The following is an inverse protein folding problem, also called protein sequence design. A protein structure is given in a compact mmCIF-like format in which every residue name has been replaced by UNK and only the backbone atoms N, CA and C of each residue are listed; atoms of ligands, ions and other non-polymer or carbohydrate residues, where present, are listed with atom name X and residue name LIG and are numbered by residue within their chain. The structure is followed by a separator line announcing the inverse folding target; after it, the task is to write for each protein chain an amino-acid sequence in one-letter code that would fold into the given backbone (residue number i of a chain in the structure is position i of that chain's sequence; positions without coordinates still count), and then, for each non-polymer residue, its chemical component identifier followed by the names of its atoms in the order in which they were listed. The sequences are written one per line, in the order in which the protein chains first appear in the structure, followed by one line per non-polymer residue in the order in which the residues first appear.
data_IF_703523483599
#
_entry.id   IF_703523483599
#
_cell.length_a   1.000
_cell.length_b   1.000
_cell.length_c   1.000
_cell.angle_alpha   90.00
_cell.angle_beta   90.00
_cell.angle_gamma   90.00
#
_symmetry.space_group_name_H-M   'P 1'
#
loop_
_entity.id
_entity.type
_entity.pdbx_description
1 polymer ?
#
# COMPACT_ATOMS: atom_id res chain seq x y z
N UNK A 1 -41.55 -28.30 -27.43
CA UNK A 1 -41.94 -27.63 -26.27
C UNK A 1 -40.64 -27.45 -25.50
N UNK A 2 -39.86 -28.55 -24.99
CA UNK A 2 -38.79 -27.79 -24.24
C UNK A 2 -37.20 -27.24 -24.58
N UNK A 3 -37.25 -26.97 -26.36
CA UNK A 3 -36.38 -26.36 -26.86
C UNK A 3 -36.87 -24.44 -26.50
N UNK A 4 -38.06 -24.65 -26.53
CA UNK A 4 -38.16 -23.11 -25.99
C UNK A 4 -37.99 -22.41 -24.75
N UNK A 5 -38.73 -23.64 -23.46
CA UNK A 5 -38.41 -23.38 -22.08
C UNK A 5 -37.13 -23.16 -21.98
N UNK A 6 -36.11 -23.36 -22.77
CA UNK A 6 -34.61 -23.10 -22.69
C UNK A 6 -34.23 -22.09 -23.10
N UNK A 7 -34.86 -21.37 -24.32
CA UNK A 7 -34.51 -20.02 -24.53
C UNK A 7 -34.92 -18.86 -23.70
N UNK A 8 -36.04 -18.86 -23.18
CA UNK A 8 -36.75 -18.36 -21.99
C UNK A 8 -36.16 -17.75 -20.88
N UNK A 9 -34.96 -18.93 -20.35
CA UNK A 9 -34.11 -18.85 -19.78
C UNK A 9 -32.88 -18.30 -19.38
N UNK A 10 -32.91 -17.90 -20.84
CA UNK A 10 -31.02 -17.16 -21.25
C UNK A 10 -31.32 -15.62 -21.10
N UNK A 11 -32.52 -14.95 -20.90
CA UNK A 11 -32.66 -13.41 -20.54
C UNK A 11 -33.25 -13.26 -19.06
N UNK A 12 -32.92 -13.72 -18.85
CA UNK A 12 -32.90 -13.23 -17.30
C UNK A 12 -31.38 -13.15 -15.89
N UNK A 13 -30.87 -12.63 -16.41
CA UNK A 13 -29.16 -12.21 -15.47
C UNK A 13 -28.35 -11.59 -16.39
N UNK A 14 -28.45 -10.42 -15.58
CA UNK A 14 -27.62 -9.51 -15.64
C UNK A 14 -26.21 -10.23 -14.69
N UNK A 15 -25.46 -10.83 -15.64
CA UNK A 15 -24.28 -10.61 -14.75
C UNK A 15 -23.40 -10.06 -13.94
N UNK A 16 -23.32 -9.82 -12.70
CA UNK A 16 -22.93 -8.71 -11.67
C UNK A 16 -21.75 -8.01 -12.10
N UNK A 17 -21.14 -6.88 -12.75
CA UNK A 17 -20.30 -6.49 -13.12
C UNK A 17 -19.60 -5.99 -11.79
N UNK A 18 -18.58 -6.75 -11.61
CA UNK A 18 -17.99 -6.99 -10.57
C UNK A 18 -17.47 -5.14 -10.30
N UNK A 19 -17.49 -4.24 -9.12
CA UNK A 19 -17.33 -2.94 -9.34
C UNK A 19 -15.92 -2.42 -9.38
N UNK A 20 -15.84 -1.04 -10.20
CA UNK A 20 -14.77 -0.90 -10.47
C UNK A 20 -14.30 0.23 -9.90
N UNK A 21 -13.17 0.49 -9.13
CA UNK A 21 -13.13 2.14 -8.23
C UNK A 21 -11.98 2.66 -9.32
N UNK A 22 -12.22 4.47 -9.41
CA UNK A 22 -11.41 5.49 -9.18
C UNK A 22 -10.61 5.67 -8.30
N UNK A 23 -9.48 6.35 -8.10
CA UNK A 23 -8.52 6.90 -7.03
C UNK A 23 -9.96 7.71 -5.94
N UNK A 24 -10.96 8.14 -6.71
CA UNK A 24 -11.94 9.43 -5.43
C UNK A 24 -13.18 8.58 -5.39
N UNK A 25 -13.34 7.33 -6.25
CA UNK A 25 -14.66 6.66 -6.26
C UNK A 25 -14.14 5.43 -5.08
N UNK A 26 -13.20 4.75 -4.93
CA UNK A 26 -12.89 4.05 -3.81
C UNK A 26 -13.45 4.36 -2.50
N UNK A 27 -13.99 3.61 -1.49
CA UNK A 27 -14.97 3.34 -0.58
C UNK A 27 -13.94 3.86 0.50
N UNK A 28 -14.20 4.38 1.76
CA UNK A 28 -13.16 5.07 2.40
C UNK A 28 -14.27 4.36 4.03
N UNK A 29 -13.08 4.19 4.96
CA UNK A 29 -13.59 3.78 6.47
C UNK A 29 -14.05 5.46 7.13
N UNK A 30 -13.21 6.48 6.59
CA UNK A 30 -13.61 7.87 6.96
C UNK A 30 -14.97 8.47 6.14
N UNK A 31 -15.14 8.55 5.12
CA UNK A 31 -16.21 9.06 4.58
C UNK A 31 -17.09 7.75 4.12
N UNK A 32 -17.17 6.70 3.82
CA UNK A 32 -18.33 5.75 3.11
C UNK A 32 -17.62 3.82 3.58
N UNK A 33 -17.95 4.15 5.59
CA UNK A 33 -17.61 3.35 6.22
C UNK A 33 -18.38 2.02 6.17
N UNK A 34 -19.91 2.70 5.50
CA UNK A 34 -21.04 0.93 5.54
C UNK A 34 -20.49 0.06 3.95
N UNK A 35 -20.46 0.95 2.89
CA UNK A 35 -19.73 0.78 2.05
C UNK A 35 -18.31 0.09 1.81
N UNK A 36 -17.56 0.51 2.54
CA UNK A 36 -16.14 -0.36 2.66
C UNK A 36 -16.08 -0.76 3.29
N UNK A 37 -17.13 -1.56 4.30
CA UNK A 37 -17.20 -2.97 5.24
C UNK A 37 -17.88 -4.20 4.00
N UNK A 38 -18.90 -3.54 2.97
CA UNK A 38 -18.85 -4.54 1.71
C UNK A 38 -17.97 -5.08 0.75
N UNK A 39 -17.26 -3.96 0.63
CA UNK A 39 -16.16 -4.12 -0.20
C UNK A 39 -14.88 -4.92 -0.03
N UNK A 40 -14.50 -4.47 1.52
CA UNK A 40 -13.45 -4.99 2.10
C UNK A 40 -13.53 -6.02 2.70
N UNK A 41 -13.08 -7.46 2.64
CA UNK A 41 -12.90 -8.53 3.79
C UNK A 41 -12.31 -7.95 4.83
N UNK A 42 -12.91 -7.30 5.58
CA UNK A 42 -12.49 -7.00 7.02
C UNK A 42 -12.42 -7.95 7.90
N UNK A 43 -11.15 -8.43 8.59
CA UNK A 43 -10.84 -9.90 9.26
C UNK A 43 -11.13 -8.86 10.63
N UNK A 44 -12.01 -9.39 11.20
CA UNK A 44 -12.20 -8.51 12.79
C UNK A 44 -10.90 -8.45 13.46
N UNK A 45 -9.83 -9.08 13.23
CA UNK A 45 -8.96 -9.29 14.27
C UNK A 45 -7.76 -7.79 13.43
N UNK A 46 -8.06 -7.66 11.72
CA UNK A 46 -7.06 -7.04 11.35
C UNK A 46 -7.71 -5.83 10.78
N UNK A 47 -8.19 -5.01 11.82
CA UNK A 47 -9.21 -3.88 11.40
C UNK A 47 -8.28 -2.77 10.18
N UNK A 48 -7.34 -3.05 9.87
CA UNK A 48 -6.47 -2.10 9.15
C UNK A 48 -6.24 -2.86 7.58
N UNK A 49 -6.74 -3.97 7.86
CA UNK A 49 -6.45 -5.02 6.37
C UNK A 49 -7.70 -4.18 5.47
N UNK A 50 -7.91 -4.13 4.43
CA UNK A 50 -8.54 -4.17 3.52
C UNK A 50 -8.61 -5.62 2.34
N UNK A 51 -8.55 -6.85 2.01
CA UNK A 51 -8.49 -7.29 1.27
C UNK A 51 -10.16 -8.02 0.15
N UNK A 52 -9.40 -6.81 -1.18
CA UNK A 52 -10.56 -7.08 -2.18
C UNK A 52 -11.29 -8.39 -2.85
N UNK A 53 -10.17 -9.43 -2.78
CA UNK A 53 -10.60 -10.60 -3.25
C UNK A 53 -10.82 -12.09 -2.17
N UNK A 54 -10.37 -11.25 -1.10
CA UNK A 54 -10.00 -12.62 0.17
C UNK A 54 -9.49 -13.82 0.18
N UNK A 55 -8.45 -13.43 -0.23
CA UNK A 55 -6.95 -13.96 -0.50
C UNK A 55 -6.18 -14.45 0.94
N UNK A 56 -6.88 -13.73 1.89
CA UNK A 56 -6.46 -14.13 3.05
C UNK A 56 -7.36 -15.07 4.23
N UNK A 57 -8.45 -15.84 3.53
CA UNK A 57 -9.89 -16.21 3.74
C UNK A 57 -9.71 -17.47 4.50
N UNK A 58 -8.35 -18.14 4.06
CA UNK A 58 -7.80 -19.52 4.13
C UNK A 58 -6.54 -19.49 4.85
N UNK A 59 -5.77 -18.23 5.19
CA UNK A 59 -4.14 -18.25 5.47
C UNK A 59 -4.21 -18.44 7.15
N UNK A 60 -3.29 -19.05 7.33
CA UNK A 60 -2.96 -18.45 9.39
C UNK A 60 -2.14 -17.16 9.59
N UNK A 61 -3.16 -16.35 10.00
CA UNK A 61 -2.87 -14.92 10.59
C UNK A 61 -2.48 -14.49 11.22
N UNK A 62 -1.44 -15.66 12.49
CA UNK A 62 -1.36 -15.48 14.09
C UNK A 62 0.07 -14.70 13.72
N UNK A 63 0.65 -14.35 12.39
CA UNK A 63 2.22 -14.40 12.62
C UNK A 63 1.77 -12.69 12.66
N UNK A 64 0.80 -12.12 11.37
CA UNK A 64 0.25 -10.91 11.26
C UNK A 64 -0.68 -10.20 12.36
N UNK A 65 -1.04 -11.18 13.27
CA UNK A 65 -1.67 -10.45 14.56
C UNK A 65 -0.64 -10.19 15.33
N UNK A 66 0.56 -10.85 15.98
CA UNK A 66 1.74 -10.94 16.55
C UNK A 66 2.36 -9.55 16.08
N UNK A 67 3.18 -9.53 15.10
CA UNK A 67 3.53 -8.72 14.17
C UNK A 67 2.85 -7.30 14.77
N UNK A 68 1.48 -6.88 14.50
CA UNK A 68 0.32 -5.92 14.61
C UNK A 68 0.24 -5.63 16.31
N UNK A 69 -0.31 -6.50 16.90
CA UNK A 69 0.39 -6.25 18.74
C UNK A 69 1.41 -5.98 18.84
N UNK A 70 2.49 -6.47 18.32
CA UNK A 70 4.08 -5.93 18.91
C UNK A 70 4.15 -4.24 18.70
N UNK A 71 3.56 -3.62 17.88
CA UNK A 71 3.84 -2.44 17.46
C UNK A 71 2.17 -1.70 17.32
N UNK A 72 1.44 -2.28 18.19
CA UNK A 72 -0.61 -1.62 18.15
C UNK A 72 -0.48 -0.35 18.65
N UNK A 73 0.93 0.30 19.69
CA UNK A 73 1.35 1.84 20.44
C UNK A 73 1.14 2.26 19.24
N UNK A 74 2.01 1.87 18.33
CA UNK A 74 2.08 3.08 16.73
C UNK A 74 1.30 2.68 16.21
N UNK A 75 0.71 1.64 15.64
CA UNK A 75 -0.34 1.54 14.84
C UNK A 75 -1.87 1.91 15.39
N UNK A 76 -1.86 2.17 16.39
CA UNK A 76 -3.42 2.85 16.71
C UNK A 76 -3.29 3.44 17.23
N UNK A 77 -3.42 5.27 17.46
CA UNK A 77 -3.31 6.57 18.02
C UNK A 77 -4.57 6.89 18.08
N UNK A 78 -5.09 7.79 19.14
CA UNK A 78 -6.28 8.96 18.95
C UNK A 78 -7.33 7.91 18.45
N UNK A 79 -8.09 6.60 18.75
CA UNK A 79 -8.93 6.09 18.64
C UNK A 79 -8.79 5.46 16.98
N UNK A 80 -7.63 5.78 16.29
CA UNK A 80 -7.47 5.74 14.70
C UNK A 80 -6.30 4.76 14.59
N UNK A 81 -6.84 4.37 13.66
CA UNK A 81 -5.61 3.13 12.60
C UNK A 81 -4.68 4.43 11.82
N UNK A 82 -3.08 4.05 12.43
CA UNK A 82 -2.22 5.10 11.40
C UNK A 82 -1.83 4.14 10.50
N UNK A 83 -2.15 2.76 10.18
CA UNK A 83 -1.80 1.73 9.21
C UNK A 83 -3.04 1.37 8.52
N UNK A 84 -2.71 1.07 7.08
CA UNK A 84 -4.25 0.77 6.11
C UNK A 84 -3.04 -0.54 5.42
N UNK A 85 -3.51 -1.24 5.23
CA UNK A 85 -2.91 -2.77 3.76
C UNK A 85 -4.48 -2.73 2.94
N UNK A 86 -4.11 -2.17 2.05
CA UNK A 86 -5.57 -2.60 0.95
C UNK A 86 -4.67 -3.76 -0.17
N UNK A 87 -5.11 -4.70 -0.59
CA UNK A 87 -4.90 -5.77 -1.38
C UNK A 87 -6.13 -6.04 -2.40
N UNK A 88 -5.23 -5.69 -3.67
CA UNK A 88 -6.31 -5.63 -4.72
C UNK A 88 -5.65 -6.05 -6.41
N UNK A 89 -6.43 -5.91 -7.12
CA UNK A 89 -5.80 -6.45 -8.31
C UNK A 89 -6.60 -4.80 -9.03
N UNK A 90 -5.69 -4.79 -10.68
CA UNK A 90 -5.56 -3.60 -11.23
C UNK A 90 -6.21 -3.87 -12.57
N UNK A 91 -7.25 -2.81 -13.02
CA UNK A 91 -7.55 -2.96 -14.38
C UNK A 91 -7.58 -2.08 -15.23
N UNK A 92 -6.25 -2.75 -16.24
CA UNK A 92 -6.12 -2.10 -17.72
C UNK A 92 -6.54 -1.72 -18.66
N UNK A 93 -7.72 -0.74 -18.97
CA UNK A 93 -8.42 -1.09 -20.09
C UNK A 93 -7.23 -0.89 -21.54
N UNK A 94 -6.87 -2.22 -22.26
CA UNK A 94 -6.32 -1.65 -23.66
C UNK A 94 -7.14 -2.94 -24.15
N UNK A 95 -7.82 -3.66 -23.85
CA UNK A 95 -8.80 -5.02 -24.23
C UNK A 95 -9.95 -4.17 -24.59
N UNK A 96 -10.20 -4.00 -26.07
CA UNK A 96 -11.60 -3.53 -26.63
C UNK A 96 -12.57 -4.08 -25.62
N UNK A 97 -13.69 -2.81 -25.41
CA UNK A 97 -14.62 -3.74 -23.98
C UNK A 97 -15.71 -4.21 -24.54
N UNK A 98 -16.09 -4.93 -25.82
CA UNK A 98 -16.83 -6.23 -26.44
C UNK A 98 -16.32 -7.35 -26.44
N UNK A 99 -15.03 -7.59 -26.49
CA UNK A 99 -14.61 -8.52 -26.22
C UNK A 99 -14.56 -9.52 -24.77
N UNK A 100 -14.30 -8.86 -23.85
CA UNK A 100 -14.20 -9.12 -21.91
C UNK A 100 -15.99 -9.53 -21.54
N UNK A 101 -17.08 -9.67 -22.16
CA UNK A 101 -18.22 -9.84 -21.81
C UNK A 101 -18.85 -11.10 -21.98
N UNK A 102 -17.90 -12.12 -22.89
CA UNK A 102 -18.12 -13.34 -22.88
C UNK A 102 -17.25 -13.95 -22.21
N UNK A 103 -16.19 -13.68 -21.15
CA UNK A 103 -15.11 -14.56 -20.14
C UNK A 103 -15.14 -14.10 -18.85
N UNK A 104 -16.32 -13.59 -18.50
CA UNK A 104 -16.58 -12.92 -17.24
C UNK A 104 -17.35 -13.86 -16.22
N UNK A 105 -16.40 -15.07 -15.58
CA UNK A 105 -16.40 -16.13 -14.57
C UNK A 105 -15.83 -16.07 -13.19
N UNK A 106 -15.49 -14.67 -13.29
CA UNK A 106 -14.19 -14.44 -11.78
C UNK A 106 -14.96 -12.96 -11.29
N UNK A 107 -15.49 -13.00 -10.48
CA UNK A 107 -15.63 -11.76 -9.74
C UNK A 107 -14.57 -11.09 -8.78
N UNK A 108 -14.11 -10.27 -9.66
CA UNK A 108 -12.96 -9.97 -9.24
C UNK A 108 -12.87 -7.86 -9.31
N UNK A 109 -12.65 -7.58 -7.96
CA UNK A 109 -13.11 -6.17 -7.70
C UNK A 109 -11.53 -5.04 -7.96
N UNK A 110 -11.07 -4.55 -9.13
CA UNK A 110 -10.34 -3.95 -9.42
C UNK A 110 -10.28 -2.27 -9.41
N UNK A 111 -9.31 -1.87 -9.28
CA UNK A 111 -8.63 -0.69 -9.34
C UNK A 111 -9.01 -0.64 -11.09
N UNK A 112 -9.44 1.08 -11.50
CA UNK A 112 -9.54 1.61 -12.54
C UNK A 112 -8.27 2.34 -13.25
N UNK A 113 -8.09 1.91 -14.15
CA UNK A 113 -6.69 3.04 -14.73
C UNK A 113 -7.60 4.33 -16.05
N UNK A 114 -7.05 5.45 -15.88
CA UNK A 114 -7.91 5.98 -16.81
C UNK A 114 -8.08 6.18 -18.30
N UNK A 115 -8.43 6.21 -19.51
CA UNK A 115 -8.10 5.51 -20.76
C UNK A 115 -7.47 6.65 -21.06
N UNK A 116 -7.80 8.10 -20.95
CA UNK A 116 -6.93 9.11 -21.26
C UNK A 116 -6.53 10.31 -20.59
N UNK A 117 -5.96 11.45 -21.11
CA UNK A 117 -5.77 12.51 -20.33
C UNK A 117 -7.15 13.01 -20.43
N UNK A 118 -8.15 13.65 -21.38
CA UNK A 118 -9.36 13.59 -20.92
C UNK A 118 -10.05 13.63 -20.60
N UNK A 119 -10.06 12.19 -20.09
CA UNK A 119 -10.93 11.60 -19.23
C UNK A 119 -10.96 11.92 -17.84
N UNK A 120 -9.74 12.42 -17.26
CA UNK A 120 -9.07 12.74 -15.76
C UNK A 120 -9.56 13.85 -15.74
N UNK A 121 -9.54 14.74 -16.93
CA UNK A 121 -10.04 16.35 -16.42
C UNK A 121 -11.11 16.44 -16.73
N UNK A 122 -11.95 15.90 -17.65
CA UNK A 122 -13.83 15.69 -17.81
C UNK A 122 -14.68 14.57 -17.10
N UNK A 123 -14.42 13.81 -16.46
CA UNK A 123 -15.17 12.75 -15.89
C UNK A 123 -15.15 13.30 -13.91
N UNK A 124 -16.20 13.43 -13.91
CA UNK A 124 -16.38 13.53 -11.92
C UNK A 124 -15.73 12.36 -11.24
N UNK A 125 -15.50 11.23 -11.51
CA UNK A 125 -14.99 9.96 -11.13
C UNK A 125 -13.45 10.48 -10.80
N UNK A 126 -12.75 11.77 -11.33
CA UNK A 126 -11.47 12.07 -11.08
C UNK A 126 -11.25 13.09 -10.40
N UNK A 127 -12.17 14.13 -10.44
CA UNK A 127 -12.21 15.43 -9.96
C UNK A 127 -11.24 15.59 -8.53
N UNK A 128 -11.43 14.77 -7.82
CA UNK A 128 -11.08 14.97 -6.31
C UNK A 128 -9.23 14.81 -6.26
N UNK A 129 -8.80 14.48 -7.90
CA UNK A 129 -7.37 14.52 -7.95
C UNK A 129 -6.59 16.23 -7.64
N UNK A 130 -7.37 16.94 -8.19
CA UNK A 130 -7.31 18.47 -8.32
C UNK A 130 -7.87 19.17 -6.97
N UNK A 131 -8.43 18.68 -6.34
CA UNK A 131 -9.00 19.36 -4.71
C UNK A 131 -7.62 19.57 -3.25
N UNK A 132 -6.46 19.22 -3.90
CA UNK A 132 -5.67 19.11 -2.81
C UNK A 132 -4.45 20.01 -3.03
N UNK A 133 -4.33 21.10 -1.92
CA UNK A 133 -3.43 21.72 -1.54
C UNK A 133 -2.11 21.42 -1.22
N UNK A 134 -1.89 19.83 -0.38
CA UNK A 134 -0.44 19.07 -0.15
C UNK A 134 0.52 19.18 -1.10
N UNK A 135 -0.48 18.18 -2.02
CA UNK A 135 0.40 17.77 -3.46
C UNK A 135 -0.53 17.94 -4.88
N UNK A 136 -0.28 19.44 -5.50
CA UNK A 136 -1.30 19.36 -6.63
C UNK A 136 -0.45 18.60 -7.59
N UNK A 137 -1.48 18.13 -8.43
CA UNK A 137 -1.48 17.37 -9.57
C UNK A 137 -1.22 18.24 -11.16
N UNK A 138 -0.19 18.25 -11.37
CA UNK A 138 0.25 19.29 -12.77
C UNK A 138 -0.23 18.26 -13.78
N UNK A 139 -0.14 19.08 -14.97
CA UNK A 139 -0.37 18.28 -16.32
C UNK A 139 0.86 16.93 -16.82
N UNK A 140 1.78 17.15 -16.10
CA UNK A 140 2.93 16.15 -16.37
C UNK A 140 2.68 15.19 -15.05
N UNK A 141 2.36 14.84 -14.20
CA UNK A 141 1.50 14.15 -13.38
C UNK A 141 0.35 13.53 -13.96
N UNK A 142 -0.70 14.02 -14.49
CA UNK A 142 -1.72 13.63 -14.92
C UNK A 142 -1.30 13.02 -16.55
N UNK A 143 -0.08 13.29 -17.37
CA UNK A 143 0.35 12.38 -18.63
C UNK A 143 1.16 11.14 -18.07
N UNK A 144 1.92 11.18 -16.99
CA UNK A 144 2.45 10.25 -16.45
C UNK A 144 1.41 9.27 -15.60
N UNK A 145 0.34 9.63 -15.08
CA UNK A 145 -0.56 9.17 -14.64
C UNK A 145 -1.56 7.71 -15.72
N UNK A 146 -1.60 8.22 -16.81
CA UNK A 146 -2.38 7.84 -17.67
C UNK A 146 -1.34 6.73 -18.32
N UNK A 147 0.13 7.33 -18.43
CA UNK A 147 0.84 6.33 -19.31
C UNK A 147 2.00 5.78 -18.87
N UNK A 148 2.22 5.53 -17.51
CA UNK A 148 3.36 5.53 -16.37
C UNK A 148 2.80 4.65 -15.25
N UNK A 149 2.75 2.93 -15.43
CA UNK A 149 2.45 2.46 -14.06
C UNK A 149 2.60 3.06 -13.23
N UNK A 150 4.01 3.09 -13.13
CA UNK A 150 4.66 3.39 -11.78
C UNK A 150 3.96 4.88 -11.03
N UNK A 151 3.64 5.63 -11.99
CA UNK A 151 3.00 7.21 -11.85
C UNK A 151 1.43 6.81 -11.71
N UNK A 152 0.96 5.63 -12.24
CA UNK A 152 -0.74 5.89 -11.72
C UNK A 152 -0.26 5.20 -10.98
N UNK A 153 -0.07 4.00 -10.04
CA UNK A 153 0.12 3.40 -8.78
C UNK A 153 0.24 4.06 -7.71
N UNK A 154 1.56 5.22 -7.44
CA UNK A 154 2.07 6.30 -6.68
C UNK A 154 0.34 7.39 -7.02
N UNK A 155 -0.18 8.06 -7.71
CA UNK A 155 -1.02 8.79 -7.50
C UNK A 155 -2.52 8.14 -6.74
N UNK A 156 -2.36 7.01 -7.24
CA UNK A 156 -3.88 5.81 -6.97
C UNK A 156 -3.35 5.44 -5.14
N UNK A 157 -2.52 5.26 -5.03
CA UNK A 157 -2.26 5.17 -3.46
C UNK A 157 -2.20 6.70 -2.89
N UNK A 158 -1.49 6.95 -3.21
CA UNK A 158 -1.53 9.01 -2.50
C UNK A 158 -3.01 9.09 -2.38
N UNK A 159 -4.32 9.38 -3.16
CA UNK A 159 -5.60 9.55 -2.99
C UNK A 159 -6.17 8.63 -2.23
N UNK A 160 -5.94 7.37 -1.91
CA UNK A 160 -6.05 6.68 -1.43
C UNK A 160 -5.95 6.42 0.26
N UNK A 161 -4.60 7.24 0.18
CA UNK A 161 -4.15 7.58 1.47
C UNK A 161 -5.17 8.69 2.13
N UNK A 162 -5.53 10.20 1.28
CA UNK A 162 -5.92 11.15 2.07
C UNK A 162 -7.30 10.48 2.34
N UNK A 163 -8.17 9.66 1.65
CA UNK A 163 -9.21 9.38 1.52
C UNK A 163 -9.49 8.56 2.77
N UNK A 164 -8.61 7.73 3.50
CA UNK A 164 -8.32 6.64 4.30
C UNK A 164 -8.18 7.47 5.44
N UNK A 165 -7.45 8.32 6.34
CA UNK A 165 -6.98 8.74 6.88
C UNK A 165 -7.52 10.19 7.46
N UNK A 166 -7.78 10.91 6.45
CA UNK A 166 -8.50 12.12 6.40
C UNK A 166 -7.06 13.42 6.53
N UNK A 167 -6.55 14.07 6.03
CA UNK A 167 -5.67 14.85 6.15
C UNK A 167 -5.77 16.13 6.87
N UNK A 168 -5.08 16.24 7.69
CA UNK A 168 -5.16 17.36 8.58
C UNK A 168 -4.54 18.74 7.87
N UNK A 169 -4.69 19.99 8.29
CA UNK A 169 -4.24 21.10 7.56
C UNK A 169 -2.24 21.24 7.50
N UNK A 170 -1.46 20.19 8.54
CA UNK A 170 -0.23 20.45 8.05
C UNK A 170 0.26 19.48 6.93
N UNK A 171 -0.85 18.52 6.31
CA UNK A 171 0.01 17.38 5.37
C UNK A 171 1.32 16.35 5.41
N UNK A 172 1.61 16.57 6.85
CA UNK A 172 2.23 15.80 7.15
C UNK A 172 1.62 14.89 8.64
N UNK A 173 1.43 14.04 8.32
CA UNK A 173 1.09 12.45 9.44
C UNK A 173 1.62 11.31 9.24
N UNK A 174 2.23 10.78 10.39
CA UNK A 174 2.72 9.98 10.41
C UNK A 174 2.29 8.35 9.99
N UNK A 175 1.02 8.50 9.14
CA UNK A 175 0.17 7.43 8.83
C UNK A 175 0.89 6.78 7.73
N UNK A 176 0.26 5.55 7.55
CA UNK A 176 1.08 4.48 6.60
C UNK A 176 0.67 3.87 5.41
N UNK A 177 0.14 3.82 4.62
CA UNK A 177 -1.03 3.11 3.51
C UNK A 177 0.19 2.42 2.87
N UNK A 178 -0.26 1.00 2.91
CA UNK A 178 0.38 -0.23 1.50
C UNK A 178 -0.42 -0.51 0.91
N UNK A 179 -0.48 -0.58 -0.36
CA UNK A 179 -1.03 -0.84 -1.89
C UNK A 179 -0.22 -2.31 -1.97
N UNK A 180 -1.04 -3.27 -2.05
CA UNK A 180 -0.38 -4.53 -2.79
C UNK A 180 -1.60 -4.77 -3.72
N UNK A 181 -1.16 -4.73 -5.08
CA UNK A 181 -1.59 -5.14 -6.77
C UNK A 181 -0.96 -6.91 -6.49
N UNK A 182 -1.55 -7.82 -6.48
CA UNK A 182 -1.07 -9.31 -6.35
C UNK A 182 -0.76 -9.80 -8.57
N UNK A 183 -2.26 -9.48 -9.39
CA UNK A 183 -1.81 -10.24 -10.22
C UNK A 183 -1.01 -9.46 -11.44
N UNK A 184 -0.86 -8.22 -11.04
CA UNK A 184 -0.15 -7.40 -12.22
C UNK A 184 -0.84 -6.70 -12.40
N UNK A 185 -0.49 -6.04 -13.86
CA UNK A 185 -1.13 -5.17 -14.48
C UNK A 185 -1.56 -5.99 -15.57
N UNK A 186 -2.78 -6.21 -16.51
CA UNK A 186 -3.29 -6.44 -17.48
C UNK A 186 -2.40 -6.41 -18.76
N UNK A 187 -2.26 -5.64 -18.86
CA UNK A 187 -0.68 -5.53 -20.06
C UNK A 187 0.41 -5.80 -19.87
N UNK A 188 0.89 -6.47 -18.24
CA UNK A 188 2.08 -7.03 -17.92
C UNK A 188 2.01 -8.25 -18.44
N UNK A 189 2.40 -9.52 -19.12
CA UNK A 189 2.40 -10.49 -19.78
C UNK A 189 3.26 -11.35 -18.60
N UNK A 190 3.78 -10.80 -17.74
CA UNK A 190 4.43 -11.27 -16.22
C UNK A 190 3.57 -11.46 -15.39
N UNK A 191 2.74 -10.39 -15.36
CA UNK A 191 1.73 -10.51 -13.44
C UNK A 191 2.73 -10.64 -12.93
N UNK A 192 3.11 -9.37 -13.13
CA UNK A 192 4.41 -8.89 -11.51
C UNK A 192 3.61 -8.32 -10.29
N UNK A 193 3.66 -9.26 -9.07
CA UNK A 193 3.22 -8.52 -8.08
C UNK A 193 3.65 -6.44 -7.75
N UNK A 194 3.15 -5.89 -7.45
CA UNK A 194 3.51 -4.11 -6.83
C UNK A 194 2.90 -4.33 -5.68
N UNK A 195 4.01 -3.82 -4.85
CA UNK A 195 3.74 -3.13 -3.68
C UNK A 195 4.33 -1.75 -3.24
N UNK A 196 3.16 -0.77 -3.08
CA UNK A 196 3.72 0.79 -2.99
C UNK A 196 3.31 1.23 -1.54
N UNK A 197 4.18 2.13 -0.54
CA UNK A 197 4.10 2.09 0.65
C UNK A 197 3.72 3.59 0.58
N UNK A 198 2.94 4.72 0.93
CA UNK A 198 2.74 5.49 1.05
C UNK A 198 2.78 6.21 2.73
N UNK A 199 2.94 7.70 2.39
CA UNK A 199 3.13 7.94 4.17
C UNK A 199 2.78 9.75 4.22
N UNK A 200 2.24 11.02 4.50
CA UNK A 200 2.63 11.83 4.50
C UNK A 200 3.17 12.42 5.46
N UNK A 201 4.99 11.47 6.14
CA UNK A 201 5.77 11.96 6.95
C UNK A 201 7.08 11.76 5.92
N UNK A 202 7.74 12.70 5.16
CA UNK A 202 8.88 12.51 4.99
C UNK A 202 10.21 11.94 5.06
N UNK A 203 10.00 11.93 6.55
CA UNK A 203 11.27 10.92 7.04
C UNK A 203 11.23 9.76 6.82
N UNK A 204 9.94 9.24 6.84
CA UNK A 204 9.56 7.70 6.38
C UNK A 204 9.77 7.40 5.48
N UNK A 205 9.87 8.04 4.17
CA UNK A 205 9.96 7.90 2.84
C UNK A 205 10.74 6.82 2.37
N UNK A 206 11.99 6.90 2.82
CA UNK A 206 13.41 6.29 2.72
C UNK A 206 12.78 4.83 3.21
N UNK A 207 12.97 4.63 4.70
CA UNK A 207 12.84 2.97 5.21
C UNK A 207 11.28 2.34 4.39
N UNK A 208 10.36 2.71 4.26
CA UNK A 208 9.21 2.60 3.71
C UNK A 208 9.32 2.11 2.32
N UNK A 209 10.52 3.18 1.25
CA UNK A 209 10.16 2.53 0.03
C UNK A 209 11.79 1.64 0.35
N UNK A 210 12.18 1.29 1.06
CA UNK A 210 13.22 0.15 0.73
C UNK A 210 12.31 -1.31 1.57
N UNK A 211 11.21 -1.34 2.39
CA UNK A 211 10.56 -2.28 2.58
C UNK A 211 9.86 -2.74 1.34
N UNK A 212 8.76 -1.71 0.66
CA UNK A 212 8.14 -1.84 -0.25
C UNK A 212 9.10 -2.65 -1.71
N UNK A 213 10.07 -2.49 -1.34
CA UNK A 213 10.90 -3.10 -2.61
C UNK A 213 11.39 -4.47 -2.05
N UNK A 214 11.19 -4.60 -0.46
CA UNK A 214 11.68 -5.95 -0.10
C UNK A 214 10.27 -6.79 -0.17
N UNK A 215 9.07 -6.56 0.02
CA UNK A 215 7.85 -7.06 0.34
C UNK A 215 7.57 -7.30 -1.52
N UNK A 216 7.88 -6.44 -2.20
CA UNK A 216 8.20 -7.05 -4.22
C UNK A 216 8.71 -7.80 -4.16
N UNK A 217 10.34 -8.00 -3.64
CA UNK A 217 11.11 -8.68 -4.33
C UNK A 217 10.22 -10.11 -3.20
N UNK A 218 9.92 -10.47 -2.27
CA UNK A 218 9.47 -11.48 -1.62
C UNK A 218 8.39 -12.41 -2.51
N UNK A 219 7.12 -11.47 -2.62
CA UNK A 219 6.51 -12.06 -3.85
C UNK A 219 6.91 -12.19 -4.84
N UNK A 220 7.58 -11.55 -5.53
CA UNK A 220 8.17 -12.36 -6.98
C UNK A 220 8.87 -13.16 -6.88
N UNK A 221 9.69 -14.05 -5.51
CA UNK A 221 10.21 -15.10 -5.39
C UNK A 221 9.34 -16.01 -5.07
N UNK A 222 7.82 -15.95 -4.65
CA UNK A 222 6.76 -16.36 -3.90
C UNK A 222 6.65 -17.05 -3.12
N UNK A 223 7.18 -16.15 -2.07
CA UNK A 223 6.73 -16.03 -0.94
C UNK A 223 5.21 -15.76 -0.33
N UNK A 224 4.73 -16.74 0.40
CA UNK A 224 3.67 -16.71 0.83
C UNK A 224 2.92 -15.55 1.11
N UNK A 225 1.61 -15.33 0.54
CA UNK A 225 1.23 -13.63 1.24
C UNK A 225 1.06 -13.24 2.42
N UNK A 226 0.44 -13.99 3.11
CA UNK A 226 0.62 -13.70 4.81
C UNK A 226 1.91 -13.86 5.33
N UNK A 227 3.10 -14.43 5.06
CA UNK A 227 3.90 -14.19 5.56
C UNK A 227 4.40 -12.76 4.83
N UNK A 228 4.47 -12.40 3.64
CA UNK A 228 4.94 -10.83 3.16
C UNK A 228 4.47 -10.15 4.28
N UNK A 229 3.19 -9.69 4.08
CA UNK A 229 2.28 -9.32 5.20
C UNK A 229 2.46 -8.70 6.67
N UNK A 230 3.13 -10.29 7.32
CA UNK A 230 3.67 -10.24 8.53
C UNK A 230 4.74 -9.71 8.47
N UNK A 231 5.71 -9.55 7.62
CA UNK A 231 6.87 -9.05 7.81
C UNK A 231 7.33 -7.38 7.25
N UNK A 232 6.69 -6.95 6.32
CA UNK A 232 6.10 -5.68 6.41
C UNK A 232 5.05 -5.03 6.91
N UNK A 233 4.53 -5.66 8.26
CA UNK A 233 3.96 -5.09 9.37
C UNK A 233 4.63 -4.76 10.30
N UNK A 234 5.79 -5.79 10.70
CA UNK A 234 6.62 -5.82 11.44
C UNK A 234 7.53 -4.64 11.32
N UNK A 235 8.19 -4.66 9.83
CA UNK A 235 9.23 -3.61 9.63
C UNK A 235 8.71 -2.23 9.28
N UNK A 236 7.34 -1.81 9.21
CA UNK A 236 6.31 -0.54 9.33
C UNK A 236 6.75 -0.14 10.58
N UNK A 237 6.38 -1.23 11.45
CA UNK A 237 6.20 -1.18 12.97
C UNK A 237 7.19 -0.46 13.63
N UNK A 238 8.68 -1.10 13.02
CA UNK A 238 10.02 -0.89 13.61
C UNK A 238 10.14 0.62 13.08
N UNK A 239 9.74 1.10 12.00
CA UNK A 239 10.55 2.20 11.37
C UNK A 239 9.44 3.08 12.23
N UNK A 240 8.04 3.00 12.25
CA UNK A 240 7.18 4.09 13.40
C UNK A 240 8.15 4.23 14.54
N UNK A 241 8.44 2.81 15.12
CA UNK A 241 9.38 3.08 16.69
C UNK A 241 10.41 4.11 16.57
N UNK A 242 11.25 3.88 15.39
CA UNK A 242 12.26 4.53 15.52
C UNK A 242 11.99 5.95 15.04
N UNK A 243 11.32 6.52 14.68
CA UNK A 243 10.36 7.64 14.23
C UNK A 243 10.21 8.25 15.38
N UNK A 244 9.68 7.37 16.44
CA UNK A 244 9.13 8.08 17.45
C UNK A 244 9.95 7.90 19.18
N UNK A 245 10.93 7.61 18.93
CA UNK A 245 11.82 7.33 19.85
C UNK A 245 12.94 8.21 19.40
N UNK A 246 13.30 8.63 18.34
CA UNK A 246 14.18 9.59 17.52
C UNK A 246 13.67 11.07 17.41
N UNK A 247 12.42 11.42 17.70
CA UNK A 247 11.44 12.02 17.10
C UNK A 247 11.87 12.88 15.90
N UNK A 248 12.58 11.48 14.81
CA UNK A 248 12.90 11.89 13.37
C UNK A 248 14.49 12.47 13.10
N UNK A 249 15.19 12.75 14.41
CA UNK A 249 16.62 12.46 14.27
C UNK A 249 17.42 11.73 14.03
N UNK A 250 17.95 11.57 13.06
CA UNK A 250 19.48 10.35 12.72
C UNK A 250 19.92 9.93 13.68
N UNK A 251 19.70 8.34 14.01
CA UNK A 251 20.28 7.79 15.04
C UNK A 251 21.98 8.09 15.13
N UNK A 252 22.07 8.46 16.48
CA UNK A 252 23.24 9.00 16.96
C UNK A 252 24.06 7.76 16.99
N UNK A 253 24.53 7.51 15.89
CA UNK A 253 25.99 6.54 15.54
C UNK A 253 27.31 7.09 16.38
N UNK A 254 27.14 7.65 17.20
CA UNK A 254 28.71 8.19 17.90
C UNK A 254 29.00 7.57 18.66
N UNK A 255 30.76 7.00 18.52
CA UNK A 255 31.54 6.22 19.61
C UNK A 255 30.92 6.84 20.53
N UNK A 256 30.35 5.50 21.75
CA UNK A 256 30.21 6.64 23.18
C UNK A 256 31.40 6.75 23.48
N UNK A 257 31.37 7.44 25.11
CA UNK A 257 32.49 8.56 25.24
C UNK A 257 33.61 7.12 26.19
N UNK A 258 32.49 6.25 26.69
CA UNK A 258 33.45 5.17 27.45
C UNK A 258 34.69 4.02 26.32
N UNK A 259 34.34 4.37 25.20
CA UNK A 259 34.83 3.30 23.83
C UNK A 259 36.12 4.29 23.68
N UNK A 260 35.60 5.33 23.62
CA UNK A 260 36.31 6.55 22.74
C UNK A 260 37.70 6.90 23.95
N UNK A 261 37.60 6.67 25.21
CA UNK A 261 38.49 6.49 26.32
C UNK A 261 39.53 5.38 26.61
N UNK A 262 38.25 3.97 26.29
CA UNK A 262 39.35 2.52 25.74
C UNK A 262 40.63 3.02 24.72
N UNK A 263 39.86 3.09 23.85
CA UNK A 263 40.98 3.50 22.54
C UNK A 263 42.15 4.53 22.74
N UNK A 264 41.47 5.71 23.16
CA UNK A 264 43.13 6.52 23.83
C UNK A 264 44.38 5.64 24.54
N UNK A 265 43.78 5.35 25.50
CA UNK A 265 44.23 4.35 27.08
C UNK A 265 44.99 3.20 26.00
N UNK A 266 44.53 2.19 25.45
CA UNK A 266 45.15 1.31 24.79
C UNK A 266 46.43 2.14 23.78
N UNK A 267 45.90 3.23 23.08
CA UNK A 267 46.82 4.00 21.80
C UNK A 267 48.23 4.54 22.59
N UNK A 268 48.07 4.61 24.11
CA UNK A 268 49.38 5.43 24.71
C UNK A 268 50.06 3.93 25.42
N UNK A 269 48.79 2.75 25.63
CA UNK A 269 49.94 1.66 26.22
C UNK A 269 50.93 1.39 25.03
N UNK A 270 50.32 1.13 24.21
CA UNK A 270 51.20 0.70 22.96
C UNK A 270 52.46 1.83 22.61
N UNK A 271 52.28 3.13 22.43
CA UNK A 271 53.19 3.84 22.86
C UNK A 271 54.07 3.34 23.65
N UNK A 272 53.94 3.74 24.39
CA UNK A 272 54.54 3.59 26.13
C UNK A 272 55.49 1.98 25.87
N UNK A 273 54.84 0.67 25.22
CA UNK A 273 55.51 -0.24 25.15
C UNK A 273 56.42 0.06 23.87
N UNK A 274 56.04 0.96 22.90
CA UNK A 274 57.34 0.85 21.93
C UNK A 274 58.44 1.75 22.03
N UNK A 275 58.13 2.79 23.39
CA UNK A 275 59.02 3.16 23.73
C UNK A 275 60.27 2.87 25.03
N UNK A 276 59.62 1.50 25.60
CA UNK A 276 60.37 0.93 26.73
C UNK A 276 60.94 -0.04 25.90
N UNK A 277 60.57 -0.40 24.54
CA UNK A 277 61.74 -1.36 24.21
C UNK A 277 62.66 -1.27 22.91
N UNK A 278 62.63 0.50 22.97
CA UNK A 278 63.66 1.15 21.67
C UNK A 278 64.58 1.58 23.36
#
# INVERSE_FOLDING_TARGET
MFLLLLLQQAFAGQIPVPPIFTPCTFPSPVYDMHEHRLICTTISRLPFICDLHNQLSHSNLAGIETAYKRYKSYFYQNNRSTLAVLIGSLFGLIVHPQLFRTLQTFSVRQLEAPVSVASVYEESSYSCLFENECNPVDSEVVLGFVNNVKIFIKVYAWKLYERWFALDDSCTQPNVLALMILDGLINDARKIPYVRIHTGEPRLRFPLSNIASEANNALVQGWPLPKVIEDMVDDIGHALRELHELKGEPRDHSVPRWARHAFLVCFALVVLALMVEW
#
